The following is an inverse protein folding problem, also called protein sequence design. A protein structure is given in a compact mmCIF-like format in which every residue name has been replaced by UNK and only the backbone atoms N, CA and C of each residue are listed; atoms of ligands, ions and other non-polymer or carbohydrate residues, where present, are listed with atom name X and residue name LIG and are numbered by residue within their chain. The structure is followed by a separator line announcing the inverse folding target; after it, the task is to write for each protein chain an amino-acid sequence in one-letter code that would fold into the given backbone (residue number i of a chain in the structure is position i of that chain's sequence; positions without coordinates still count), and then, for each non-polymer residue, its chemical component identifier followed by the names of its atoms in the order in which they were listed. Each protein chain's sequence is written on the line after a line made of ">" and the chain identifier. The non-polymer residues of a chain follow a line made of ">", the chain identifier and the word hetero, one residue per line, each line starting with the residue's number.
data_IF_291193375172
#
_entry.id   IF_291193375172
#
_cell.length_a   1.000
_cell.length_b   1.000
_cell.length_c   1.000
_cell.angle_alpha   90.00
_cell.angle_beta   90.00
_cell.angle_gamma   90.00
#
_symmetry.space_group_name_H-M   'P 1'
#
loop_
_entity.id
_entity.type
_entity.pdbx_description
1 polymer ?
#
# COMPACT_ATOMS: atom_id res chain seq x y z
N UNK A 1 -22.93 -80.90 40.35
CA UNK A 1 -23.17 -80.06 39.17
C UNK A 1 -22.72 -78.69 38.97
N UNK A 2 -21.63 -78.51 38.08
CA UNK A 2 -20.80 -77.43 39.06
C UNK A 2 -21.22 -76.37 37.91
N UNK A 3 -21.11 -74.70 38.07
CA UNK A 3 -21.21 -73.78 37.63
C UNK A 3 -20.13 -72.71 37.04
N UNK A 4 -20.28 -72.88 35.97
CA UNK A 4 -18.86 -71.88 35.32
C UNK A 4 -19.68 -70.58 34.49
N UNK A 5 -19.26 -69.51 35.41
CA UNK A 5 -19.31 -68.13 34.84
C UNK A 5 -18.65 -67.84 33.96
N UNK A 6 -18.77 -67.47 32.74
CA UNK A 6 -17.61 -67.13 31.59
C UNK A 6 -17.45 -65.79 31.44
N UNK A 7 -16.41 -65.25 32.80
CA UNK A 7 -16.11 -63.98 32.11
C UNK A 7 -14.71 -63.28 31.10
N UNK A 8 -15.53 -62.88 29.70
CA UNK A 8 -14.41 -62.80 28.97
C UNK A 8 -13.89 -62.14 28.82
N UNK A 9 -12.28 -61.76 29.57
CA UNK A 9 -11.80 -60.90 30.13
C UNK A 9 -11.06 -59.69 28.03
N UNK A 10 -11.17 -58.82 28.40
CA UNK A 10 -10.87 -58.10 26.98
C UNK A 10 -8.82 -58.54 27.24
N UNK A 11 -8.45 -58.43 25.92
CA UNK A 11 -6.99 -58.64 25.78
C UNK A 11 -6.68 -56.52 25.89
N UNK A 12 -6.02 -56.35 26.47
CA UNK A 12 -5.23 -55.12 27.05
C UNK A 12 -3.40 -55.34 25.64
N UNK A 13 -3.91 -55.35 25.07
CA UNK A 13 -2.12 -54.60 23.91
C UNK A 13 -2.05 -53.44 23.85
N UNK A 14 -1.47 -52.57 24.32
CA UNK A 14 0.23 -52.51 23.90
C UNK A 14 0.38 -51.46 23.57
N UNK A 15 0.41 -50.07 23.53
CA UNK A 15 1.71 -49.64 24.03
C UNK A 15 3.03 -49.50 22.93
N UNK A 16 2.79 -48.44 22.15
CA UNK A 16 4.02 -48.66 21.44
C UNK A 16 3.40 -48.12 19.94
N UNK A 17 3.51 -47.33 19.08
CA UNK A 17 4.85 -46.21 19.04
C UNK A 17 4.69 -45.16 18.40
N UNK A 18 5.26 -44.12 18.95
CA UNK A 18 5.57 -42.59 18.97
C UNK A 18 5.51 -42.68 17.12
N UNK A 19 4.40 -41.78 16.84
CA UNK A 19 4.76 -41.62 15.57
C UNK A 19 5.49 -40.54 15.43
N UNK A 20 7.05 -40.78 15.40
CA UNK A 20 8.05 -40.05 14.90
C UNK A 20 8.24 -39.44 13.70
N UNK A 21 8.48 -38.08 13.23
CA UNK A 21 8.10 -37.00 12.09
C UNK A 21 9.11 -38.39 10.86
N UNK A 22 8.21 -38.73 9.80
CA UNK A 22 8.77 -38.90 8.88
C UNK A 22 9.64 -38.09 7.58
N UNK A 23 10.44 -37.57 8.12
CA UNK A 23 11.53 -36.65 7.43
C UNK A 23 13.11 -36.86 7.84
N UNK A 24 14.08 -36.14 7.48
CA UNK A 24 15.08 -36.33 7.58
C UNK A 24 15.58 -35.35 8.83
N UNK A 25 16.58 -35.50 9.68
CA UNK A 25 16.63 -34.36 10.92
C UNK A 25 16.65 -33.26 10.44
N UNK A 26 17.70 -33.34 9.45
CA UNK A 26 17.92 -32.06 8.69
C UNK A 26 16.80 -31.40 7.91
N UNK A 27 16.21 -32.00 7.30
CA UNK A 27 14.72 -31.44 6.48
C UNK A 27 13.33 -31.02 7.67
N UNK A 28 13.71 -31.30 8.82
CA UNK A 28 12.72 -30.62 9.55
C UNK A 28 13.30 -29.30 10.02
N UNK A 29 14.75 -29.26 10.14
CA UNK A 29 15.33 -27.99 11.25
C UNK A 29 15.44 -27.11 9.87
N UNK A 30 15.40 -27.27 8.69
CA UNK A 30 15.10 -26.58 7.61
C UNK A 30 13.65 -26.35 7.29
N UNK A 31 13.12 -26.88 7.44
CA UNK A 31 11.54 -26.67 7.82
C UNK A 31 11.29 -25.44 9.01
N UNK A 32 11.76 -26.01 10.22
CA UNK A 32 11.22 -24.80 11.27
C UNK A 32 12.00 -23.87 10.98
N UNK A 33 13.24 -23.50 10.13
CA UNK A 33 14.20 -21.97 10.19
C UNK A 33 13.27 -21.66 8.98
N UNK A 34 12.77 -22.05 7.80
CA UNK A 34 12.08 -21.33 6.98
C UNK A 34 10.92 -20.77 7.59
N UNK A 35 10.13 -21.23 8.43
CA UNK A 35 9.09 -20.92 8.82
C UNK A 35 9.31 -19.79 10.19
N UNK A 36 10.47 -20.12 10.68
CA UNK A 36 10.99 -18.81 11.74
C UNK A 36 11.32 -17.47 10.93
N UNK A 37 12.44 -17.58 9.97
CA UNK A 37 12.51 -16.90 9.09
C UNK A 37 10.95 -16.07 8.49
N UNK A 38 10.45 -16.78 7.66
CA UNK A 38 8.97 -16.56 7.61
C UNK A 38 7.73 -15.49 8.04
N UNK A 39 8.06 -16.02 9.37
CA UNK A 39 7.23 -15.45 10.76
C UNK A 39 7.53 -13.87 10.89
N UNK A 40 9.41 -14.06 11.00
CA UNK A 40 9.95 -12.83 10.92
C UNK A 40 9.65 -11.79 9.90
N UNK A 41 9.78 -11.90 8.43
CA UNK A 41 9.24 -11.65 7.36
C UNK A 41 7.80 -10.76 7.46
N UNK A 42 6.93 -11.77 7.41
CA UNK A 42 5.84 -11.85 7.53
C UNK A 42 5.20 -10.66 8.81
N UNK A 43 5.55 -10.79 9.57
CA UNK A 43 5.25 -9.75 10.92
C UNK A 43 6.25 -8.48 10.99
N UNK A 44 7.04 -8.50 10.53
CA UNK A 44 8.64 -7.37 10.48
C UNK A 44 8.03 -6.30 9.66
N UNK A 45 7.54 -7.04 8.37
CA UNK A 45 6.94 -6.42 6.93
C UNK A 45 5.43 -5.59 7.69
N UNK A 46 4.92 -6.77 8.15
CA UNK A 46 3.06 -5.61 9.04
C UNK A 46 3.71 -4.93 9.31
N UNK A 47 4.18 -5.11 10.50
CA UNK A 47 4.53 -3.89 11.80
C UNK A 47 4.87 -2.43 11.24
N UNK A 48 5.76 -2.67 10.24
CA UNK A 48 6.82 -1.87 9.69
C UNK A 48 5.63 -1.05 8.90
N UNK A 49 4.89 -1.88 7.74
CA UNK A 49 3.68 -1.10 7.33
C UNK A 49 2.76 -0.32 7.82
N UNK A 50 2.21 -1.12 9.03
CA UNK A 50 1.31 -1.02 9.78
C UNK A 50 1.62 0.92 10.95
N UNK A 51 3.57 0.97 11.03
CA UNK A 51 3.73 2.02 11.52
C UNK A 51 3.70 3.34 10.47
N UNK A 52 4.50 2.77 9.16
CA UNK A 52 4.31 4.55 8.41
C UNK A 52 2.93 4.11 7.61
N UNK A 53 2.06 3.45 7.39
CA UNK A 53 1.32 3.29 6.50
C UNK A 53 -0.52 3.93 7.18
N UNK A 54 -0.93 4.79 6.52
CA UNK A 54 -2.65 4.84 6.90
C UNK A 54 -3.38 4.62 5.85
N UNK A 55 -4.75 3.75 5.88
CA UNK A 55 -5.97 3.79 5.25
C UNK A 55 -6.27 5.38 5.33
N UNK A 56 -7.05 5.79 4.31
CA UNK A 56 -8.03 6.64 4.48
C UNK A 56 -9.17 6.30 3.03
N UNK A 57 -10.17 6.69 3.30
CA UNK A 57 -11.60 6.40 2.55
C UNK A 57 -11.59 7.87 2.08
N UNK A 58 -11.06 7.96 0.83
CA UNK A 58 -11.87 9.11 -0.22
C UNK A 58 -13.05 9.60 -0.69
N UNK A 59 -13.68 10.25 -0.12
CA UNK A 59 -15.20 10.68 -0.24
C UNK A 59 -16.23 10.96 -0.92
N UNK A 60 -15.00 11.97 -1.97
CA UNK A 60 -14.93 12.68 -3.43
C UNK A 60 -14.66 12.50 -4.65
N UNK A 61 -14.98 12.70 -5.30
CA UNK A 61 -14.82 12.63 -6.82
C UNK A 61 -13.27 13.52 -7.42
N UNK A 62 -13.29 14.82 -6.53
CA UNK A 62 -12.12 15.80 -6.81
C UNK A 62 -10.38 15.19 -7.06
N UNK A 63 -10.16 14.12 -7.15
CA UNK A 63 -9.35 13.36 -7.25
C UNK A 63 -9.24 12.49 -8.69
N UNK A 64 -10.72 12.12 -9.04
CA UNK A 64 -10.74 11.61 -10.52
C UNK A 64 -9.81 12.21 -11.41
N UNK A 65 -9.28 11.39 -12.51
CA UNK A 65 -9.26 9.75 -12.30
C UNK A 65 -8.55 9.38 -11.53
N UNK A 66 -7.62 9.89 -10.99
CA UNK A 66 -6.74 9.11 -10.15
C UNK A 66 -6.97 8.70 -8.99
N UNK A 67 -7.80 9.05 -8.37
CA UNK A 67 -8.59 8.21 -7.19
C UNK A 67 -10.08 8.92 -7.00
N UNK A 68 -10.85 7.61 -7.20
CA UNK A 68 -12.17 7.96 -7.47
C UNK A 68 -13.13 7.98 -5.65
N UNK A 69 -13.97 8.22 -5.92
CA UNK A 69 -15.29 8.67 -5.14
C UNK A 69 -15.40 7.44 -3.79
N UNK A 70 -14.85 7.19 -2.90
CA UNK A 70 -15.45 5.20 -2.42
C UNK A 70 -13.68 4.49 -2.13
N UNK A 71 -12.89 5.54 -3.05
CA UNK A 71 -11.36 4.68 -2.87
C UNK A 71 -10.94 4.45 -1.64
N UNK A 72 -10.33 3.66 -1.35
CA UNK A 72 -9.37 3.57 -0.17
C UNK A 72 -8.12 3.71 -0.47
N UNK A 73 -7.31 4.31 0.22
CA UNK A 73 -6.12 4.33 -0.65
C UNK A 73 -4.87 4.11 0.60
N UNK A 74 -4.18 3.65 0.60
CA UNK A 74 -2.69 3.76 2.04
C UNK A 74 -1.60 4.99 1.83
N UNK A 75 -1.63 5.85 2.60
CA UNK A 75 -0.37 6.78 2.42
C UNK A 75 0.48 7.10 3.27
N UNK A 76 1.33 6.86 3.04
CA UNK A 76 2.91 6.78 3.78
C UNK A 76 2.84 8.56 4.78
N UNK A 77 3.40 8.60 6.20
CA UNK A 77 2.96 9.29 7.00
C UNK A 77 4.84 9.90 7.00
N UNK A 78 4.57 11.37 6.53
CA UNK A 78 5.66 11.76 6.15
C UNK A 78 5.81 13.49 6.59
N UNK A 79 6.62 14.19 6.68
CA UNK A 79 6.51 15.48 7.53
C UNK A 79 6.27 16.09 5.72
N UNK A 80 5.53 17.15 6.06
CA UNK A 80 5.45 18.37 5.07
C UNK A 80 6.97 18.82 3.90
N UNK A 81 8.12 18.40 5.11
CA UNK A 81 9.51 18.98 4.38
C UNK A 81 10.19 17.71 2.76
N UNK A 82 9.21 16.55 3.01
CA UNK A 82 9.72 15.58 2.21
C UNK A 82 8.85 15.68 0.94
N UNK A 83 7.19 16.52 0.78
CA UNK A 83 6.60 16.33 -0.28
C UNK A 83 7.35 17.52 -1.26
N UNK A 84 6.90 16.88 -2.42
CA UNK A 84 7.43 17.34 -3.75
C UNK A 84 6.20 18.10 -4.70
N UNK A 85 6.58 18.59 -5.84
CA UNK A 85 5.77 18.57 -6.87
C UNK A 85 4.96 17.39 -7.40
N UNK A 86 3.92 17.31 -7.77
CA UNK A 86 3.45 16.51 -8.01
C UNK A 86 3.23 15.03 -7.34
N UNK A 87 3.23 15.22 -6.13
CA UNK A 87 2.51 14.47 -4.86
C UNK A 87 1.46 14.49 -4.46
N UNK A 88 0.77 13.47 -4.33
CA UNK A 88 -0.89 13.63 -4.30
C UNK A 88 -0.64 13.73 -2.29
N UNK A 89 -1.03 14.29 -1.55
CA UNK A 89 -0.97 14.54 -0.50
C UNK A 89 -2.26 14.48 0.73
N UNK A 90 -2.46 14.02 1.98
CA UNK A 90 -3.39 13.93 2.58
C UNK A 90 -3.30 15.26 3.41
N UNK A 91 -3.59 15.90 3.91
CA UNK A 91 -3.82 17.13 4.66
C UNK A 91 -5.12 17.52 5.30
N UNK A 92 -5.17 18.32 6.64
CA UNK A 92 -5.95 18.75 7.65
C UNK A 92 -5.93 20.26 7.57
N UNK A 93 -7.05 21.15 6.80
CA UNK A 93 -6.33 22.89 6.66
C UNK A 93 -8.10 23.02 7.36
N UNK A 94 -8.05 23.57 8.42
CA UNK A 94 -9.14 24.19 9.01
C UNK A 94 -9.84 25.17 8.39
N UNK A 95 -9.23 25.84 6.93
CA UNK A 95 -9.50 26.74 6.33
C UNK A 95 -10.49 26.79 5.59
N UNK A 96 -10.08 25.14 4.77
CA UNK A 96 -10.63 24.35 3.90
C UNK A 96 -12.33 23.90 4.35
N UNK A 97 -11.24 23.06 5.23
CA UNK A 97 -12.52 21.75 5.27
C UNK A 97 -12.32 21.84 6.79
N UNK A 98 -13.52 22.11 7.82
CA UNK A 98 -13.66 21.60 9.46
C UNK A 98 -13.23 20.18 9.62
N UNK A 99 -12.05 20.35 10.55
CA UNK A 99 -11.29 18.84 11.24
C UNK A 99 -11.69 17.52 9.93
N UNK A 100 -11.66 17.65 8.46
CA UNK A 100 -11.60 16.39 8.28
C UNK A 100 -10.14 16.11 7.25
N UNK A 101 -9.98 15.14 6.83
CA UNK A 101 -8.65 14.94 5.59
C UNK A 101 -9.40 14.97 4.73
N UNK A 102 -8.03 16.03 3.94
CA UNK A 102 -7.93 16.31 2.66
C UNK A 102 -7.49 15.50 1.62
N UNK A 103 -7.84 15.42 0.62
CA UNK A 103 -6.42 15.00 -0.69
C UNK A 103 -6.47 15.56 -1.77
N UNK A 104 -5.64 16.45 -2.06
CA UNK A 104 -5.25 17.26 -3.47
C UNK A 104 -3.56 16.87 -4.20
N UNK A 105 -3.74 16.91 -5.35
CA UNK A 105 -2.02 16.99 -5.89
C UNK A 105 -1.70 18.13 -5.65
N UNK A 106 -0.17 18.28 -5.25
CA UNK A 106 1.10 19.34 -5.23
C UNK A 106 1.34 20.10 -6.68
N UNK A 107 0.91 21.31 -6.56
CA UNK A 107 1.35 21.52 -8.33
C UNK A 107 2.47 22.72 -7.83
N UNK A 108 2.68 23.42 -7.03
CA UNK A 108 3.33 24.08 -6.86
C UNK A 108 3.93 24.59 -4.92
N UNK A 109 5.16 24.44 -5.10
CA UNK A 109 5.85 24.65 -3.82
C UNK A 109 6.48 26.36 -3.13
N UNK A 110 6.95 26.14 -1.98
CA UNK A 110 7.12 27.46 -1.22
C UNK A 110 8.19 28.00 -2.43
N UNK A 111 8.29 29.41 -3.05
CA UNK A 111 8.93 29.96 -3.91
C UNK A 111 8.66 30.04 -5.24
N UNK A 112 7.74 29.12 -5.35
CA UNK A 112 7.17 28.89 -6.99
C UNK A 112 6.23 29.87 -7.28
N UNK A 113 6.20 30.47 -8.42
CA UNK A 113 5.24 31.43 -9.53
C UNK A 113 4.03 30.14 -9.61
N UNK A 114 2.70 29.94 -9.41
CA UNK A 114 1.91 29.09 -10.21
C UNK A 114 0.77 29.89 -11.24
N UNK A 115 0.64 29.91 -12.40
CA UNK A 115 -0.90 30.72 -12.77
C UNK A 115 -1.62 29.70 -14.37
N UNK A 116 -2.67 30.43 -14.13
CA UNK A 116 -3.43 29.53 -15.15
C UNK A 116 -4.08 30.52 -16.47
N UNK A 117 -4.09 29.72 -17.80
CA UNK A 117 -3.60 29.05 -18.21
C UNK A 117 -3.19 29.91 -19.46
N UNK A 118 -1.94 29.24 -19.94
CA UNK A 118 -1.38 29.62 -21.27
C UNK A 118 -1.90 28.31 -22.10
N UNK A 119 -2.08 28.30 -23.09
CA UNK A 119 -2.73 27.14 -23.89
C UNK A 119 -4.04 25.85 -23.09
N UNK A 120 -4.73 26.43 -22.44
CA UNK A 120 -5.03 25.71 -21.76
C UNK A 120 -4.41 24.71 -20.42
N UNK A 121 -2.97 24.81 -20.22
CA UNK A 121 -1.98 24.49 -19.69
C UNK A 121 -1.69 25.26 -18.39
N UNK A 122 -1.27 24.39 -17.12
CA UNK A 122 -0.56 24.86 -15.57
C UNK A 122 0.17 25.61 -16.49
N UNK A 123 0.66 27.02 -15.71
CA UNK A 123 2.20 27.30 -16.17
C UNK A 123 2.61 27.45 -14.22
N UNK A 124 3.99 26.99 -14.10
CA UNK A 124 4.81 27.16 -12.84
C UNK A 124 6.05 27.44 -13.19
N UNK A 125 6.66 28.93 -12.40
CA UNK A 125 7.81 29.40 -12.96
C UNK A 125 8.08 29.48 -14.05
N UNK A 126 6.91 29.99 -15.25
CA UNK A 126 6.97 30.85 -16.44
C UNK A 126 7.11 29.48 -17.28
N UNK A 127 7.59 28.01 -17.04
CA UNK A 127 7.30 26.47 -17.39
C UNK A 127 6.04 25.78 -17.86
N UNK A 128 5.31 26.04 -18.94
CA UNK A 128 4.03 24.91 -18.93
C UNK A 128 4.02 23.46 -18.69
N UNK A 129 3.26 23.42 -17.94
CA UNK A 129 3.52 21.82 -16.76
C UNK A 129 2.57 20.79 -18.01
N UNK A 130 3.12 20.07 -18.26
CA UNK A 130 2.66 18.07 -18.70
C UNK A 130 2.17 17.65 -17.50
N UNK A 131 0.51 17.35 -17.98
CA UNK A 131 -0.22 17.43 -16.75
C UNK A 131 -0.48 15.95 -17.03
N UNK A 132 -0.11 14.40 -17.12
CA UNK A 132 -0.80 12.83 -17.56
C UNK A 132 -1.56 12.42 -16.71
N UNK A 133 -1.79 12.55 -16.00
CA UNK A 133 -2.74 12.31 -14.79
C UNK A 133 -4.06 12.96 -15.25
N UNK A 134 -4.11 13.86 -15.81
CA UNK A 134 -5.26 14.48 -16.44
C UNK A 134 -5.68 13.31 -17.85
N UNK A 135 -6.94 13.74 -18.20
CA UNK A 135 -7.84 12.77 -19.42
C UNK A 135 -6.71 14.00 -20.74
N UNK A 136 -6.78 13.25 -21.62
CA UNK A 136 -5.92 13.97 -22.80
C UNK A 136 -6.82 15.27 -23.15
N UNK A 137 -6.89 16.39 -23.19
CA UNK A 137 -7.38 17.87 -23.57
C UNK A 137 -8.09 18.26 -22.30
N UNK A 138 -7.90 17.92 -21.22
CA UNK A 138 -8.51 18.29 -19.95
C UNK A 138 -7.50 20.05 -19.65
N UNK A 139 -8.21 20.73 -19.64
CA UNK A 139 -8.10 22.35 -19.16
C UNK A 139 -7.72 22.20 -17.90
N UNK A 140 -6.34 22.68 -17.62
CA UNK A 140 -5.56 23.02 -16.52
C UNK A 140 -6.70 23.75 -15.18
N UNK A 141 -7.61 24.63 -15.69
CA UNK A 141 -8.37 25.22 -15.15
C UNK A 141 -9.42 25.59 -16.21
N UNK A 142 -10.92 25.85 -15.52
CA UNK A 142 -11.72 26.46 -16.53
C UNK A 142 -12.13 27.90 -16.17
N UNK A 143 -11.80 28.01 -14.78
CA UNK A 143 -12.17 29.94 -14.83
C UNK A 143 -10.95 30.88 -14.95
N UNK A 144 -9.65 30.43 -15.39
CA UNK A 144 -8.11 30.57 -14.93
C UNK A 144 -8.35 31.45 -13.99
N UNK A 145 -6.80 31.48 -12.98
CA UNK A 145 -6.22 32.81 -11.91
C UNK A 145 -4.86 33.01 -12.02
N UNK A 146 -5.08 34.06 -11.30
CA UNK A 146 -4.02 34.94 -11.72
C UNK A 146 -2.78 34.16 -11.03
N UNK A 147 -1.61 34.79 -11.09
CA UNK A 147 -0.57 34.33 -10.97
C UNK A 147 -0.28 34.41 -9.28
N UNK A 148 -0.07 33.43 -8.93
CA UNK A 148 0.46 33.46 -7.45
C UNK A 148 1.42 32.93 -6.84
N UNK A 149 2.11 33.36 -6.39
CA UNK A 149 3.44 33.24 -5.75
C UNK A 149 2.98 32.25 -4.21
N UNK A 150 3.91 31.15 -4.29
CA UNK A 150 3.50 30.40 -3.40
C UNK A 150 4.64 30.38 -1.55
N UNK A 151 4.05 31.53 -1.25
CA UNK A 151 5.39 31.65 0.06
C UNK A 151 5.77 30.45 0.69
N UNK A 152 7.13 30.88 1.16
CA UNK A 152 7.79 29.52 1.80
C UNK A 152 7.25 28.62 2.94
N UNK A 153 7.03 27.64 2.98
CA UNK A 153 6.88 26.59 3.90
C UNK A 153 5.37 26.15 3.71
N UNK A 154 4.47 26.93 2.38
CA UNK A 154 3.07 26.12 1.93
C UNK A 154 3.42 25.95 0.80
N UNK A 155 2.16 24.99 0.43
CA UNK A 155 1.96 24.24 -1.23
C UNK A 155 0.85 25.02 -1.69
N UNK A 156 0.69 25.09 -3.09
CA UNK A 156 -0.34 25.30 -3.67
C UNK A 156 -0.60 23.89 -4.32
N UNK A 157 -2.71 23.41 -4.06
CA UNK A 157 -3.07 22.18 -4.33
C UNK A 157 -4.06 22.18 -5.46
N UNK A 158 -4.18 21.55 -6.46
CA UNK A 158 -5.13 21.27 -6.99
C UNK A 158 -5.44 20.04 -6.77
N UNK A 159 -7.23 19.55 -7.37
CA UNK A 159 -7.85 18.35 -7.36
C UNK A 159 -7.22 17.92 -9.17
N UNK A 160 -7.22 16.53 -8.99
CA UNK A 160 -7.15 16.17 -10.87
C UNK A 160 -8.32 16.03 -11.77
N UNK A 161 -9.38 16.66 -10.67
CA UNK A 161 -11.14 16.44 -11.29
C UNK A 161 -10.77 18.04 -11.28
N UNK A 162 -10.77 18.67 -13.01
CA UNK A 162 -10.17 20.50 -12.39
C UNK A 162 -11.72 21.38 -12.77
N UNK A 163 -13.03 20.81 -12.69
CA UNK A 163 -14.23 21.00 -12.65
C UNK A 163 -14.45 21.32 -12.00
N UNK A 164 -15.26 20.26 -10.66
CA UNK A 164 -15.44 20.38 -10.01
C UNK A 164 -14.55 19.82 -8.48
N UNK A 165 -13.55 20.74 -8.32
CA UNK A 165 -12.67 20.44 -7.31
C UNK A 165 -12.61 21.34 -6.31
N UNK A 166 -12.82 21.58 -5.48
CA UNK A 166 -12.65 22.66 -3.96
C UNK A 166 -10.88 22.94 -3.64
N UNK A 167 -10.29 23.20 -4.29
CA UNK A 167 -8.68 23.40 -4.29
C UNK A 167 -7.97 24.64 -4.05
N UNK A 168 -6.92 24.86 -4.35
CA UNK A 168 -6.35 26.13 -4.25
C UNK A 168 -7.34 27.39 -4.54
N UNK A 169 -7.52 27.12 -6.03
CA UNK A 169 -7.73 27.74 -6.57
C UNK A 169 -9.34 28.83 -6.58
N UNK A 170 -10.23 27.63 -5.90
CA UNK A 170 -11.52 27.68 -4.92
C UNK A 170 -11.06 29.02 -3.60
N UNK A 171 -10.17 29.39 -3.15
CA UNK A 171 -9.68 29.74 -2.08
C UNK A 171 -8.83 31.13 -1.96
N UNK A 172 -8.64 31.38 -3.38
CA UNK A 172 -7.30 32.53 -3.67
C UNK A 172 -7.95 33.52 -2.92
N UNK A 173 -9.38 34.14 -2.42
CA UNK A 173 -9.29 35.24 -1.67
C UNK A 173 -9.60 34.97 -0.15
N UNK A 174 -8.87 33.83 -0.24
CA UNK A 174 -8.99 33.91 1.81
C UNK A 174 -7.61 34.31 2.31
N UNK A 175 -7.87 34.44 3.62
CA UNK A 175 -6.48 35.01 4.24
C UNK A 175 -4.51 34.45 3.74
N UNK A 176 -4.87 32.94 3.37
CA UNK A 176 -3.50 32.62 2.81
C UNK A 176 -3.41 32.22 1.26
N UNK A 177 -4.36 33.19 0.29
CA UNK A 177 -4.52 32.94 -0.85
C UNK A 177 -4.33 32.14 -1.46
N UNK A 178 -5.11 30.61 -0.84
CA UNK A 178 -5.47 29.77 -1.62
C UNK A 178 -4.00 28.47 -1.24
N UNK A 179 -3.56 29.16 -0.37
CA UNK A 179 -2.24 28.00 0.01
C UNK A 179 -2.52 27.29 0.95
N UNK A 180 -1.89 26.20 1.30
CA UNK A 180 -2.08 24.96 2.46
C UNK A 180 -0.59 24.90 3.09
N UNK A 181 -0.41 25.31 4.36
CA UNK A 181 0.99 25.16 5.15
C UNK A 181 1.25 23.29 4.55
N UNK A 182 2.77 23.79 4.67
CA UNK A 182 3.18 22.29 4.62
C UNK A 182 3.22 21.17 6.35
N UNK A 183 3.07 22.04 6.93
CA UNK A 183 2.60 21.39 8.33
C UNK A 183 1.37 21.00 8.93
N UNK A 184 0.51 21.30 7.80
CA UNK A 184 -0.62 20.60 7.52
C UNK A 184 -0.81 19.90 6.95
N UNK A 185 0.09 18.67 6.03
CA UNK A 185 0.41 17.72 5.68
C UNK A 185 0.12 16.36 6.41
N UNK A 186 -0.16 15.33 6.16
CA UNK A 186 -0.17 14.06 7.81
C UNK A 186 0.60 12.96 6.56
N UNK A 187 0.00 12.94 5.11
CA UNK A 187 0.63 11.76 4.99
C UNK A 187 0.61 11.88 2.86
N UNK A 188 1.55 11.23 2.49
CA UNK A 188 1.23 10.65 1.13
C UNK A 188 0.74 10.06 0.43
N UNK A 189 0.34 9.60 -0.81
CA UNK A 189 -0.64 8.67 -1.33
C UNK A 189 0.12 8.39 -1.64
N UNK A 190 0.14 6.88 -1.90
CA UNK A 190 1.12 5.82 -2.58
C UNK A 190 0.25 4.59 -3.82
N UNK A 191 -0.89 4.31 -2.81
CA UNK A 191 -1.68 3.04 -3.53
C UNK A 191 -2.98 3.56 -3.55
N UNK A 192 -3.42 2.85 -4.19
CA UNK A 192 -5.31 2.63 -3.86
C UNK A 192 -5.41 0.76 -3.38
N UNK A 193 -5.64 0.76 -2.46
CA UNK A 193 -5.67 -0.60 -1.88
C UNK A 193 -7.29 -1.24 -2.32
N UNK A 194 -8.11 -0.29 -2.37
CA UNK A 194 -9.61 -0.86 -2.51
C UNK A 194 -10.43 0.09 -3.55
N UNK A 195 -11.01 -0.29 -4.47
CA UNK A 195 -10.72 -1.49 -5.34
C UNK A 195 -9.34 -1.57 -5.79
N UNK A 196 -8.67 -2.54 -5.63
CA UNK A 196 -7.12 -2.89 -5.69
C UNK A 196 -6.38 -2.55 -7.32
N UNK A 197 -6.37 -0.87 -7.22
CA UNK A 197 -6.21 -0.06 -8.50
C UNK A 197 -4.04 0.01 -8.37
N UNK A 198 -3.77 -0.30 -7.69
CA UNK A 198 -2.21 -0.27 -7.01
C UNK A 198 -1.75 0.89 -6.89
N UNK A 199 -0.34 0.85 -7.42
CA UNK A 199 0.19 2.13 -6.83
C UNK A 199 -0.19 3.60 -7.94
N UNK A 200 -0.13 4.18 -6.88
CA UNK A 200 -0.28 5.65 -8.47
C UNK A 200 1.04 6.24 -9.15
N UNK A 201 0.78 6.20 -10.55
CA UNK A 201 1.78 6.25 -11.61
C UNK A 201 2.86 7.61 -10.72
N UNK A 202 4.04 7.66 -11.07
CA UNK A 202 4.79 9.03 -10.67
C UNK A 202 4.39 10.27 -11.23
N UNK A 203 5.32 11.28 -10.16
CA UNK A 203 4.34 12.78 -10.94
C UNK A 203 5.24 12.87 -12.39
N UNK A 204 5.27 13.33 -12.92
CA UNK A 204 5.27 13.69 -14.26
C UNK A 204 5.17 14.63 -14.93
N UNK A 205 5.96 15.88 -15.68
CA UNK A 205 6.22 17.26 -15.90
C UNK A 205 6.70 18.21 -15.27
N UNK A 206 6.91 17.73 -13.92
CA UNK A 206 7.85 18.76 -12.66
C UNK A 206 9.56 18.73 -12.52
N UNK A 207 9.49 17.38 -13.26
CA UNK A 207 11.16 17.42 -13.18
C UNK A 207 11.84 18.16 -13.47
N UNK A 208 11.28 18.91 -14.68
CA UNK A 208 12.47 20.57 -15.02
C UNK A 208 13.06 21.19 -13.64
N UNK A 209 11.29 21.06 -12.69
CA UNK A 209 11.54 22.24 -11.91
C UNK A 209 12.11 21.83 -10.67
N UNK A 210 12.90 20.85 -10.67
CA UNK A 210 13.37 20.12 -9.16
C UNK A 210 13.12 18.57 -9.09
N UNK A 211 13.82 18.10 -7.89
CA UNK A 211 13.84 16.75 -7.47
C UNK A 211 12.21 16.54 -6.80
N UNK A 212 11.64 14.76 -7.56
CA UNK A 212 10.63 14.13 -7.68
C UNK A 212 11.26 13.33 -6.23
N UNK A 213 9.37 13.38 -5.74
CA UNK A 213 9.60 12.39 -4.80
C UNK A 213 10.30 11.26 -5.21
N UNK A 214 10.81 10.16 -3.93
CA UNK A 214 11.08 8.76 -4.25
C UNK A 214 10.21 7.86 -3.75
N UNK A 215 9.96 6.74 -4.77
CA UNK A 215 8.66 6.01 -3.52
C UNK A 215 9.11 5.92 -2.90
N UNK A 216 8.12 5.44 -1.37
CA UNK A 216 7.90 5.08 -0.23
C UNK A 216 8.46 3.47 -0.16
N UNK A 217 8.64 2.84 0.98
CA UNK A 217 8.81 1.49 1.14
C UNK A 217 7.75 0.46 0.86
N UNK A 218 6.08 0.53 0.26
CA UNK A 218 5.47 0.11 0.39
C UNK A 218 5.38 -1.03 -0.39
N UNK A 219 6.06 -1.27 -2.00
CA UNK A 219 6.14 -2.04 -2.10
C UNK A 219 6.63 -3.16 -1.41
N UNK A 220 8.39 -2.73 -1.11
CA UNK A 220 9.46 -3.61 -0.33
C UNK A 220 8.50 -4.26 1.03
N UNK A 221 7.50 -3.77 1.22
CA UNK A 221 6.90 -3.89 2.60
C UNK A 221 5.94 -4.93 2.16
N UNK A 222 5.04 -5.05 0.87
CA UNK A 222 4.18 -5.94 0.43
C UNK A 222 5.16 -7.14 -0.19
N UNK A 223 6.30 -6.97 -0.78
CA UNK A 223 7.07 -8.22 -0.69
C UNK A 223 7.40 -9.12 0.29
N UNK A 224 7.85 -8.15 1.58
CA UNK A 224 8.45 -8.97 2.39
C UNK A 224 7.42 -10.03 2.96
N UNK A 225 6.15 -9.16 3.22
CA UNK A 225 4.75 -10.08 3.87
C UNK A 225 4.41 -11.23 2.82
N UNK A 226 4.60 -11.20 1.35
CA UNK A 226 3.80 -12.25 0.84
C UNK A 226 5.08 -13.06 1.09
N UNK A 227 6.50 -12.72 0.75
CA UNK A 227 7.79 -13.51 0.62
C UNK A 227 8.03 -14.54 2.22
N UNK A 228 7.56 -13.72 2.78
CA UNK A 228 7.59 -14.54 4.68
C UNK A 228 5.86 -15.34 4.86
N UNK A 229 4.80 -15.41 3.91
CA UNK A 229 3.44 -16.14 4.24
C UNK A 229 4.25 -17.55 3.39
N UNK A 230 4.82 -16.71 1.98
CA UNK A 230 4.92 -18.50 1.33
C UNK A 230 6.25 -19.21 1.98
N UNK A 231 7.16 -18.61 2.75
CA UNK A 231 7.97 -19.34 3.39
C UNK A 231 7.41 -19.80 4.77
N UNK A 232 6.44 -19.53 5.46
CA UNK A 232 5.90 -20.39 6.30
C UNK A 232 4.68 -21.56 6.07
N UNK A 233 3.83 -21.32 5.12
CA UNK A 233 2.92 -22.44 4.33
C UNK A 233 3.90 -23.19 3.74
N UNK A 234 4.71 -22.87 3.13
CA UNK A 234 6.10 -24.12 2.89
C UNK A 234 6.63 -24.88 3.26
N UNK A 235 7.52 -24.08 4.30
CA UNK A 235 7.86 -24.59 5.72
C UNK A 235 6.93 -25.50 6.43
N UNK A 236 5.52 -24.67 6.98
CA UNK A 236 4.75 -25.90 7.69
C UNK A 236 4.44 -27.40 6.99
N UNK A 237 3.85 -26.95 5.19
CA UNK A 237 3.70 -28.08 4.46
C UNK A 237 4.55 -29.16 4.34
N UNK A 238 6.13 -29.21 4.74
CA UNK A 238 7.21 -30.17 4.41
C UNK A 238 6.51 -31.13 5.47
N UNK A 239 6.21 -31.12 6.48
CA UNK A 239 6.29 -32.49 7.37
C UNK A 239 4.88 -33.57 7.01
N UNK A 240 3.55 -32.77 6.58
CA UNK A 240 3.14 -33.75 5.74
C UNK A 240 3.31 -34.08 4.10
N UNK A 241 3.86 -33.69 3.56
CA UNK A 241 4.35 -33.66 2.03
C UNK A 241 5.32 -35.06 2.20
N UNK A 242 6.23 -34.81 3.15
CA UNK A 242 7.35 -35.68 3.27
C UNK A 242 6.61 -36.96 3.72
N UNK A 243 5.75 -37.35 4.39
CA UNK A 243 5.13 -38.29 5.35
C UNK A 243 4.12 -38.98 3.94
N UNK A 244 3.54 -37.93 2.68
CA UNK A 244 2.90 -38.76 1.67
C UNK A 244 3.28 -39.77 1.03
N UNK A 245 4.54 -38.91 0.46
CA UNK A 245 5.96 -39.16 -0.39
C UNK A 245 6.79 -40.19 0.03
N UNK A 246 7.27 -40.52 1.65
CA UNK A 246 7.63 -41.88 1.94
C UNK A 246 6.87 -42.46 1.59
N UNK A 247 5.30 -42.45 1.87
CA UNK A 247 4.42 -43.50 2.25
C UNK A 247 4.43 -44.50 0.66
N UNK A 248 4.49 -43.30 -0.48
CA UNK A 248 4.12 -43.94 -1.62
C UNK A 248 5.43 -44.46 -2.81
N UNK A 249 6.60 -44.52 -1.91
CA UNK A 249 7.85 -45.62 -2.03
C UNK A 249 8.12 -46.70 -1.13
N UNK A 250 7.14 -46.67 -0.66
CA UNK A 250 7.18 -47.88 0.49
C UNK A 250 6.01 -49.38 -0.32
N UNK A 251 5.30 -48.69 -1.15
CA UNK A 251 4.14 -49.42 -1.30
C UNK A 251 5.30 -50.61 -2.46
N UNK A 252 5.23 -52.11 -1.98
CA UNK A 252 6.11 -53.32 -2.30
C UNK A 252 5.21 -53.50 -4.08
N UNK A 253 6.21 -53.34 -5.07
CA UNK A 253 5.54 -54.10 -6.24
C UNK A 253 5.32 -55.26 -5.76
N UNK A 254 3.43 -55.68 -5.78
CA UNK A 254 3.12 -57.02 -6.05
C UNK A 254 3.80 -58.18 -6.45
N UNK A 255 4.39 -58.74 -6.13
CA UNK A 255 5.42 -60.41 -6.46
C UNK A 255 4.37 -60.98 -6.81
N UNK A 256 4.57 -61.76 -8.55
CA UNK A 256 3.38 -61.87 -9.03
C UNK A 256 2.75 -63.05 -8.35
N UNK A 257 1.57 -63.70 -8.54
CA UNK A 257 0.88 -64.94 -8.28
C UNK A 257 0.61 -65.15 -9.44
N UNK A 258 1.31 -66.74 -9.33
CA UNK A 258 0.83 -67.55 -10.77
C UNK A 258 -0.15 -68.09 -10.92
#
# INVERSE_FOLDING_TARGET
>A
MGGESTTRTAPRSGGGTSSGPVGSRTGQRLSGLAVALGLVLFLGGFAWGALLYRPYTVPTSSMSPTIAAGDRVLAERIDGGEVRRGDVVVFIDKTWVSNAPVVKRVVAVGGDTVSCCTDGKLTVNGKQIEEPYLPPGTLAEIKNFPTVTVPDGRLFLLGDERQGSLDSTAHLTDAAQGTVARSAVKARVEAVVWPMNGMLKRPTGFEDLGALSEPGPLGTIGWLIVAGAALVLGGGAYGPIAKRTGRRRTRPESAGAR
#
